data_IF_760280400683
#
_entry.id   IF_760280400683
#
_cell.length_a   1.000
_cell.length_b   1.000
_cell.length_c   1.000
_cell.angle_alpha   90.00
_cell.angle_beta   90.00
_cell.angle_gamma   90.00
#
_symmetry.space_group_name_H-M   'P 1'
#
loop_
_entity.id
_entity.type
_entity.pdbx_description
1 polymer ?
#
# COMPACT_ATOMS: atom_id res chain seq x y z
N UNK A 1 -4.19 8.69 5.27
CA UNK A 1 -3.27 9.35 6.30
C UNK A 1 -1.91 8.58 5.93
N UNK A 2 -2.29 7.39 6.49
CA UNK A 2 -0.94 6.50 5.57
C UNK A 2 -0.45 6.73 4.89
N UNK A 3 -0.85 7.08 3.79
CA UNK A 3 -0.38 6.87 1.88
C UNK A 3 0.41 8.56 2.15
N UNK A 4 0.33 8.76 2.97
CA UNK A 4 0.93 10.17 3.12
C UNK A 4 2.27 9.80 3.23
N UNK A 5 2.65 9.29 4.57
CA UNK A 5 3.69 8.91 5.21
C UNK A 5 4.48 7.81 4.29
N UNK A 6 3.87 6.89 4.00
CA UNK A 6 4.59 5.95 2.74
C UNK A 6 4.89 6.67 1.73
N UNK A 7 4.53 7.88 1.10
CA UNK A 7 5.25 8.80 0.08
C UNK A 7 6.15 9.59 0.44
N UNK A 8 6.27 10.29 1.60
CA UNK A 8 6.91 10.89 2.83
C UNK A 8 8.57 10.21 2.81
N UNK A 9 8.31 9.13 3.24
CA UNK A 9 9.51 8.50 3.78
C UNK A 9 10.08 7.66 2.04
N UNK A 10 9.75 7.51 1.18
CA UNK A 10 9.89 7.30 0.26
C UNK A 10 10.75 8.78 -0.88
N UNK A 11 9.85 9.91 -0.95
CA UNK A 11 10.00 11.00 -1.50
C UNK A 11 11.84 11.33 -0.46
N UNK A 12 11.95 11.19 0.76
CA UNK A 12 13.06 11.41 1.63
C UNK A 12 13.99 10.60 1.10
N UNK A 13 13.80 8.91 0.59
CA UNK A 13 14.93 8.17 0.29
C UNK A 13 15.32 8.48 -0.76
N UNK A 14 14.34 8.93 -1.89
CA UNK A 14 14.54 9.08 -3.38
C UNK A 14 15.61 10.43 -3.74
N UNK A 15 15.26 11.60 -2.88
CA UNK A 15 16.30 12.80 -2.60
C UNK A 15 17.57 12.93 -1.78
N UNK A 16 18.12 11.77 -1.33
CA UNK A 16 18.64 11.63 -0.65
C UNK A 16 19.95 11.24 -1.26
N UNK A 17 21.54 11.61 -1.47
CA UNK A 17 22.19 11.46 -2.12
C UNK A 17 23.04 10.52 -0.63
N UNK A 18 22.75 10.37 0.02
CA UNK A 18 23.54 9.76 1.68
C UNK A 18 23.04 8.50 1.77
N UNK A 19 23.91 7.14 1.83
CA UNK A 19 23.42 5.99 1.58
C UNK A 19 22.83 5.67 3.33
N UNK A 20 23.38 6.15 4.44
CA UNK A 20 23.10 6.03 5.71
C UNK A 20 21.52 6.80 6.27
N UNK A 21 21.44 7.81 5.32
CA UNK A 21 19.93 8.42 5.38
C UNK A 21 18.78 7.87 4.94
N UNK A 22 19.36 7.57 2.97
CA UNK A 22 18.63 6.87 2.67
C UNK A 22 18.05 5.52 3.61
N UNK A 23 18.75 4.76 3.89
CA UNK A 23 18.54 3.44 4.62
C UNK A 23 18.01 3.57 5.80
N UNK A 24 18.25 4.92 6.67
CA UNK A 24 17.33 5.24 7.54
C UNK A 24 15.30 5.62 7.29
N UNK A 25 15.19 6.15 6.03
CA UNK A 25 14.22 6.17 5.24
C UNK A 25 13.62 5.26 4.69
N UNK A 26 14.04 4.17 4.46
CA UNK A 26 14.04 2.71 4.32
C UNK A 26 13.35 1.76 5.41
N UNK A 27 14.23 1.80 6.39
CA UNK A 27 13.72 1.20 7.63
C UNK A 27 12.26 2.22 8.26
N UNK A 28 11.90 2.96 8.17
CA UNK A 28 11.10 3.69 8.31
C UNK A 28 9.58 3.77 7.11
N UNK A 29 10.19 3.35 6.25
CA UNK A 29 9.37 3.00 5.11
C UNK A 29 8.24 1.31 5.91
N UNK A 30 9.25 0.22 5.96
CA UNK A 30 9.02 -0.67 6.32
C UNK A 30 8.05 -0.64 7.68
N UNK A 31 8.64 -0.08 8.87
CA UNK A 31 7.73 -0.13 10.12
C UNK A 31 6.20 0.71 9.59
N UNK A 32 6.11 1.46 8.99
CA UNK A 32 4.94 1.84 8.83
C UNK A 32 4.19 0.93 7.93
N UNK A 33 4.74 0.44 6.61
CA UNK A 33 3.82 -1.20 5.60
C UNK A 33 3.38 -2.45 7.11
N UNK A 34 4.09 -2.65 7.90
CA UNK A 34 4.14 -3.44 8.92
C UNK A 34 2.79 -2.86 9.52
N UNK A 35 2.61 -1.21 9.91
CA UNK A 35 1.37 -1.45 10.72
C UNK A 35 0.51 -1.21 9.99
N UNK A 36 0.70 -0.63 8.58
CA UNK A 36 -0.87 -0.48 7.98
C UNK A 36 -1.33 -2.14 7.18
N UNK A 37 -0.95 -2.71 7.28
CA UNK A 37 -0.90 -4.29 7.28
C UNK A 37 -1.86 -4.95 8.39
N UNK A 38 -1.26 -4.86 9.68
CA UNK A 38 -2.05 -5.35 10.72
C UNK A 38 -3.33 -4.36 10.61
N UNK A 39 -3.51 -2.89 10.39
CA UNK A 39 -4.59 -2.46 10.23
C UNK A 39 -5.64 -2.54 9.41
N UNK A 40 -4.58 -3.13 7.85
CA UNK A 40 -5.76 -3.91 6.88
C UNK A 40 -6.13 -5.20 7.10
N UNK A 41 -5.71 -5.80 7.59
CA UNK A 41 -5.85 -7.66 8.30
C UNK A 41 -7.32 -7.22 8.86
N UNK A 42 -6.76 -6.13 9.70
CA UNK A 42 -8.44 -6.24 11.06
C UNK A 42 -9.42 -5.56 10.06
N UNK A 43 -9.29 -4.16 9.16
CA UNK A 43 -10.37 -3.99 8.23
C UNK A 43 -11.25 -4.97 7.50
N UNK A 44 -10.11 -6.24 7.23
CA UNK A 44 -10.76 -7.26 6.29
C UNK A 44 -11.36 -7.96 7.23
N UNK A 45 -11.13 -8.46 8.54
CA UNK A 45 -11.38 -9.50 9.41
C UNK A 45 -12.84 -9.09 9.53
N UNK A 46 -13.25 -7.73 10.02
CA UNK A 46 -14.22 -6.44 10.40
C UNK A 46 -15.11 -6.20 9.15
N UNK A 47 -14.78 -6.92 7.94
CA UNK A 47 -15.63 -6.35 6.74
C UNK A 47 -15.68 -4.72 6.45
N UNK A 48 -14.60 -3.80 7.30
CA UNK A 48 -14.66 -2.50 7.27
C UNK A 48 -13.73 -2.37 5.83
N UNK A 49 -13.21 -3.10 5.62
CA UNK A 49 -12.46 -2.85 4.03
C UNK A 49 -12.99 -2.92 3.02
N UNK A 50 -13.65 -1.55 2.43
CA UNK A 50 -14.06 -1.98 1.11
C UNK A 50 -13.55 -2.79 -0.26
N UNK A 51 -14.24 -3.85 -1.05
CA UNK A 51 -13.89 -4.19 -2.17
C UNK A 51 -13.76 -3.24 -3.33
N UNK A 52 -12.05 -2.92 -3.72
CA UNK A 52 -11.74 -2.21 -4.84
C UNK A 52 -12.79 -2.92 -6.03
N UNK A 53 -13.14 -1.93 -7.10
CA UNK A 53 -13.89 -2.16 -8.22
C UNK A 53 -13.44 -3.08 -9.29
N UNK A 54 -13.99 -4.82 -9.01
CA UNK A 54 -13.21 -5.72 -10.22
C UNK A 54 -13.60 -5.16 -11.33
N UNK A 55 -12.30 -5.56 -12.80
CA UNK A 55 -12.65 -5.46 -13.98
C UNK A 55 -13.50 -6.58 -14.39
N UNK A 56 -14.26 -6.38 -14.98
CA UNK A 56 -15.12 -7.52 -15.65
C UNK A 56 -14.21 -8.39 -16.71
N UNK A 57 -14.49 -9.78 -16.43
CA UNK A 57 -13.57 -10.95 -17.10
C UNK A 57 -14.26 -10.57 -18.16
N UNK A 58 -13.69 -10.03 -19.39
CA UNK A 58 -14.16 -10.79 -20.96
C UNK A 58 -14.79 -11.86 -21.59
N UNK A 59 -13.99 -12.95 -21.14
CA UNK A 59 -14.25 -14.53 -21.31
C UNK A 59 -15.77 -14.59 -21.19
N UNK A 60 -15.99 -14.18 -19.88
CA UNK A 60 -17.05 -14.22 -18.87
C UNK A 60 -18.35 -13.57 -19.80
N UNK A 61 -18.21 -12.28 -20.05
CA UNK A 61 -19.04 -11.67 -21.26
C UNK A 61 -19.77 -12.13 -22.27
N UNK A 62 -18.97 -13.01 -23.13
CA UNK A 62 -19.67 -13.60 -24.23
C UNK A 62 -20.74 -14.86 -23.98
N UNK A 63 -20.79 -15.09 -22.99
CA UNK A 63 -21.61 -16.57 -22.36
C UNK A 63 -22.90 -16.50 -22.57
N UNK A 64 -23.58 -15.05 -22.56
CA UNK A 64 -24.75 -14.46 -22.46
C UNK A 64 -25.38 -14.69 -23.50
N UNK A 65 -25.24 -14.95 -24.60
CA UNK A 65 -26.14 -14.69 -25.59
C UNK A 65 -26.12 -15.83 -26.57
#
# INVERSE_FOLDING_TARGET
>A
MFSMKVREYANGASLSGRKDVGALFAKCQLDVSLYVEDGANIMIDRGWMEQPPEAVDRDNLHAGH
#
